data_IF_267573484457
#
_entry.id   IF_267573484457
#
_cell.length_a   1.000
_cell.length_b   1.000
_cell.length_c   1.000
_cell.angle_alpha   90.00
_cell.angle_beta   90.00
_cell.angle_gamma   90.00
#
_symmetry.space_group_name_H-M   'P 1'
#
loop_
_entity.id
_entity.type
_entity.pdbx_description
1 polymer ?
#
# COMPACT_ATOMS: atom_id res chain seq x y z
N UNK A 1 -13.98 15.65 3.40
CA UNK A 1 -14.62 17.04 3.48
C UNK A 1 -14.26 18.40 4.20
N UNK A 2 -13.22 18.69 5.13
CA UNK A 2 -12.46 19.65 4.84
C UNK A 2 -13.31 21.08 5.15
N UNK A 3 -14.82 21.19 5.52
CA UNK A 3 -15.67 22.19 5.87
C UNK A 3 -16.03 22.65 4.46
N UNK A 4 -15.91 22.46 3.49
CA UNK A 4 -16.34 23.24 2.16
C UNK A 4 -17.12 21.98 1.41
N UNK A 5 -17.92 22.27 1.51
CA UNK A 5 -19.24 21.13 0.19
C UNK A 5 -18.51 21.02 -0.93
N UNK A 6 -18.00 22.02 -1.80
CA UNK A 6 -17.79 21.89 -3.34
C UNK A 6 -17.01 20.78 -3.11
N UNK A 7 -16.29 20.16 -2.17
CA UNK A 7 -14.78 19.05 -2.28
C UNK A 7 -15.79 17.91 -2.51
N UNK A 8 -15.54 17.02 -3.34
CA UNK A 8 -15.71 15.99 -3.57
C UNK A 8 -15.59 14.63 -3.30
N UNK A 9 -13.69 14.94 -3.64
CA UNK A 9 -12.88 13.49 -3.07
C UNK A 9 -11.52 14.27 -2.84
N UNK A 10 -10.74 13.56 -1.74
CA UNK A 10 -9.32 13.88 -1.04
C UNK A 10 -8.77 12.55 -1.72
N UNK A 11 -7.59 12.62 -2.22
CA UNK A 11 -6.78 11.71 -2.42
C UNK A 11 -5.55 11.86 -1.86
N UNK A 12 -4.76 11.58 -1.09
CA UNK A 12 -3.76 11.50 -0.79
C UNK A 12 -2.46 10.76 -1.01
N UNK A 13 -1.34 11.28 -1.37
CA UNK A 13 -0.39 10.26 -2.42
C UNK A 13 1.00 10.49 -1.28
N UNK A 14 1.88 10.10 -2.03
CA UNK A 14 3.32 9.89 -0.67
C UNK A 14 4.04 11.69 -0.11
N UNK A 15 3.50 12.64 -1.26
CA UNK A 15 3.75 13.93 -0.72
C UNK A 15 2.84 14.76 -1.43
N UNK A 16 1.54 14.38 -1.86
CA UNK A 16 1.14 15.60 -2.17
C UNK A 16 -0.76 14.93 -2.05
N UNK A 17 -1.57 15.94 -2.23
CA UNK A 17 -3.33 15.57 -1.90
C UNK A 17 -3.37 16.14 -3.28
N UNK A 18 -4.72 15.58 -3.96
CA UNK A 18 -4.84 15.62 -5.05
C UNK A 18 -6.55 15.86 -4.20
N UNK A 19 -6.93 17.09 -4.67
CA UNK A 19 -8.58 17.55 -4.31
C UNK A 19 -9.25 17.86 -5.62
N UNK A 20 -10.70 16.92 -5.56
CA UNK A 20 -11.26 17.13 -6.65
C UNK A 20 -12.36 17.81 -6.03
N UNK A 21 -13.10 18.61 -7.37
CA UNK A 21 -14.22 19.65 -6.82
C UNK A 21 -15.40 20.21 -7.71
N UNK A 22 -16.48 20.30 -7.59
CA UNK A 22 -17.62 20.65 -8.54
C UNK A 22 -16.85 21.86 -8.44
N UNK A 23 -16.45 22.54 -9.96
CA UNK A 23 -16.50 23.48 -10.50
C UNK A 23 -17.68 24.82 -10.51
N UNK A 24 -18.57 23.77 -10.58
CA UNK A 24 -20.04 24.96 -10.50
C UNK A 24 -20.58 25.39 -9.03
N UNK A 25 -19.87 24.83 -7.81
CA UNK A 25 -20.60 25.58 -6.82
C UNK A 25 -18.98 26.03 -6.55
N UNK A 26 -17.40 25.77 -6.64
CA UNK A 26 -16.38 27.07 -6.23
C UNK A 26 -15.63 26.97 -7.89
N UNK A 27 -15.36 28.42 -8.13
CA UNK A 27 -14.64 28.26 -8.84
C UNK A 27 -13.39 28.17 -8.78
N UNK A 28 -12.69 27.95 -9.67
CA UNK A 28 -10.62 27.73 -9.67
C UNK A 28 -9.69 28.56 -8.66
N UNK A 29 -10.09 30.03 -8.78
CA UNK A 29 -9.62 31.11 -7.88
C UNK A 29 -10.44 31.08 -6.54
N UNK A 30 -11.45 30.62 -5.71
CA UNK A 30 -12.16 30.49 -4.68
C UNK A 30 -11.43 29.00 -4.09
N UNK A 31 -11.70 28.14 -5.00
CA UNK A 31 -11.34 26.71 -4.24
C UNK A 31 -9.57 27.00 -4.28
N UNK A 32 -8.82 27.82 -4.85
CA UNK A 32 -7.03 28.29 -4.74
C UNK A 32 -6.94 28.88 -3.61
N UNK A 33 -7.59 29.73 -2.92
CA UNK A 33 -7.51 30.85 -1.86
C UNK A 33 -8.00 30.18 -0.60
N UNK A 34 -9.16 29.27 -0.96
CA UNK A 34 -9.59 28.34 0.49
C UNK A 34 -8.28 26.93 0.88
N UNK A 35 -7.45 26.77 -0.60
CA UNK A 35 -6.64 26.01 0.29
C UNK A 35 -5.28 26.67 0.28
N UNK A 36 -5.06 27.42 -0.10
CA UNK A 36 -4.03 28.45 0.03
C UNK A 36 -3.82 28.61 1.63
N UNK A 37 -5.16 29.44 1.78
CA UNK A 37 -5.26 30.17 3.67
C UNK A 37 -5.44 29.01 4.39
N UNK A 38 -5.82 27.31 3.78
CA UNK A 38 -5.91 26.50 4.87
C UNK A 38 -4.76 26.21 5.07
N UNK A 39 -3.39 25.60 4.30
CA UNK A 39 -2.39 25.79 3.97
C UNK A 39 -1.70 26.64 5.05
N UNK A 40 -1.76 27.73 4.99
CA UNK A 40 -1.13 29.21 5.73
C UNK A 40 -1.75 28.73 6.91
N UNK A 41 -2.05 28.76 6.98
CA UNK A 41 -3.01 27.88 8.92
C UNK A 41 -2.62 26.51 9.42
N UNK A 42 -1.90 26.13 8.72
CA UNK A 42 -1.19 25.24 9.08
C UNK A 42 -0.33 25.07 10.15
N UNK A 43 -0.57 24.74 11.84
CA UNK A 43 0.57 24.91 12.67
C UNK A 43 1.66 23.77 12.11
N UNK A 44 3.10 23.74 12.19
CA UNK A 44 3.99 22.62 12.37
C UNK A 44 3.86 21.59 12.98
N UNK A 45 2.67 21.97 13.96
CA UNK A 45 2.29 20.92 15.40
C UNK A 45 2.58 19.32 14.68
N UNK A 46 3.29 18.31 15.34
CA UNK A 46 3.21 16.89 15.37
C UNK A 46 1.07 16.80 15.87
N UNK A 47 0.91 16.94 14.98
CA UNK A 47 -0.82 16.89 15.26
C UNK A 47 -0.88 15.68 15.53
N UNK A 48 -2.10 15.77 16.74
CA UNK A 48 -2.67 14.36 16.88
C UNK A 48 -2.95 13.48 16.08
N UNK A 49 -2.55 12.70 15.37
CA UNK A 49 -1.95 11.51 13.91
C UNK A 49 -2.63 11.08 15.37
N UNK A 50 -3.98 10.59 15.29
CA UNK A 50 -4.40 9.30 15.25
C UNK A 50 -3.18 8.08 15.38
N UNK A 51 -3.04 7.19 16.30
CA UNK A 51 -1.98 6.24 16.62
C UNK A 51 -2.38 5.03 15.22
N UNK A 52 -1.25 5.08 13.99
CA UNK A 52 -1.01 3.87 13.45
C UNK A 52 -2.43 3.23 13.38
N UNK A 53 -3.38 2.44 12.57
CA UNK A 53 -3.27 1.01 12.76
C UNK A 53 -2.58 0.21 12.34
N UNK A 54 -1.65 -1.15 13.17
CA UNK A 54 -1.35 -1.70 12.56
C UNK A 54 -1.70 -2.72 11.98
N UNK A 55 -1.15 -4.00 11.24
CA UNK A 55 -1.83 -4.44 10.55
C UNK A 55 -0.84 -5.64 10.29
N UNK A 56 -1.06 -6.60 10.95
CA UNK A 56 -0.03 -8.28 10.27
C UNK A 56 -0.86 -8.53 9.40
N UNK A 57 0.01 -9.02 8.52
CA UNK A 57 -0.55 -9.97 7.25
C UNK A 57 0.60 -11.18 7.49
N UNK A 58 0.06 -12.33 6.91
CA UNK A 58 1.01 -13.59 7.51
C UNK A 58 1.12 -13.69 6.05
N UNK A 59 2.47 -13.96 6.02
CA UNK A 59 2.81 -14.35 4.54
C UNK A 59 3.95 -16.15 4.55
N UNK A 60 3.38 -16.52 3.05
CA UNK A 60 4.04 -17.90 3.12
C UNK A 60 5.16 -17.26 2.14
N UNK A 61 6.37 -17.64 2.29
CA UNK A 61 7.35 -16.66 1.55
C UNK A 61 8.28 -17.70 0.32
N UNK A 62 8.84 -17.61 -1.30
CA UNK A 62 9.29 -18.43 -1.97
C UNK A 62 8.08 -19.79 -2.27
N UNK A 63 9.06 -20.13 -2.84
CA UNK A 63 8.30 -21.36 -3.58
C UNK A 63 7.13 -20.66 -4.95
N UNK A 64 6.31 -21.51 -5.06
CA UNK A 64 5.41 -21.16 -5.98
C UNK A 64 4.48 -20.30 -5.34
N UNK A 65 4.69 -19.49 -3.90
CA UNK A 65 4.36 -18.43 -3.73
C UNK A 65 5.08 -17.03 -3.55
N UNK A 66 6.38 -17.47 -3.96
CA UNK A 66 7.22 -16.28 -4.25
C UNK A 66 8.33 -16.68 -5.25
N UNK A 67 7.71 -16.82 -6.44
CA UNK A 67 8.90 -17.51 -7.06
C UNK A 67 10.27 -16.71 -8.48
N UNK A 68 10.11 -15.29 -7.22
CA UNK A 68 11.83 -14.69 -7.60
C UNK A 68 12.07 -14.24 -6.40
N UNK A 69 11.87 -14.88 -5.24
CA UNK A 69 12.67 -14.47 -4.06
C UNK A 69 14.31 -15.12 -4.31
N UNK A 70 14.49 -16.44 -5.12
CA UNK A 70 15.98 -16.54 -5.03
C UNK A 70 16.84 -15.56 -6.00
N UNK A 71 15.93 -15.02 -6.87
CA UNK A 71 15.89 -13.98 -8.25
C UNK A 71 16.71 -12.29 -7.17
N UNK A 72 15.74 -12.47 -6.53
CA UNK A 72 16.06 -11.36 -4.96
C UNK A 72 17.05 -11.16 -4.25
N UNK A 73 16.95 -12.81 -3.73
CA UNK A 73 18.39 -13.15 -3.18
C UNK A 73 19.61 -12.61 -3.68
N UNK A 74 19.48 -13.61 -5.13
CA UNK A 74 21.16 -13.32 -5.66
C UNK A 74 20.94 -11.98 -5.97
N UNK A 75 20.08 -11.32 -6.44
CA UNK A 75 20.35 -9.45 -6.70
C UNK A 75 21.19 -8.94 -5.68
N UNK A 76 20.64 -9.14 -4.74
CA UNK A 76 21.33 -8.60 -3.05
C UNK A 76 22.54 -9.12 -2.66
N UNK A 77 23.11 -10.46 -3.08
CA UNK A 77 24.12 -11.11 -2.55
C UNK A 77 23.64 -11.71 -1.25
N UNK A 78 22.28 -12.00 -0.69
CA UNK A 78 22.26 -12.33 0.31
C UNK A 78 21.33 -14.15 -0.08
N UNK A 79 21.11 -14.77 1.28
CA UNK A 79 20.29 -15.95 1.24
C UNK A 79 18.96 -15.59 1.70
N UNK A 80 18.03 -16.02 0.94
CA UNK A 80 16.52 -16.21 1.04
C UNK A 80 16.10 -16.17 2.34
N UNK A 81 16.60 -16.57 3.67
CA UNK A 81 16.26 -16.43 4.61
C UNK A 81 16.38 -15.12 4.85
N UNK A 82 17.86 -14.30 4.12
CA UNK A 82 18.15 -13.33 5.20
C UNK A 82 16.80 -12.13 4.60
N UNK A 83 16.50 -12.57 2.91
CA UNK A 83 15.66 -11.80 2.13
C UNK A 83 14.21 -11.44 3.26
N UNK A 84 13.60 -13.03 3.21
CA UNK A 84 12.59 -12.88 4.32
C UNK A 84 12.68 -12.21 6.07
N UNK A 85 13.71 -12.14 6.42
CA UNK A 85 14.18 -11.48 7.91
C UNK A 85 14.15 -10.19 7.38
N UNK A 86 14.82 -9.60 6.51
CA UNK A 86 15.00 -8.40 6.45
C UNK A 86 13.65 -7.44 6.12
N UNK A 87 12.61 -8.44 5.01
CA UNK A 87 11.06 -8.00 4.35
C UNK A 87 10.13 -8.13 5.92
N UNK A 88 10.18 -8.83 6.78
CA UNK A 88 10.03 -9.22 7.75
C UNK A 88 9.73 -8.53 9.06
N UNK A 89 11.19 -8.29 9.22
CA UNK A 89 11.56 -7.25 10.20
C UNK A 89 11.27 -5.87 10.82
N UNK A 90 10.84 -4.93 9.71
CA UNK A 90 10.46 -3.72 9.81
C UNK A 90 8.59 -3.48 9.52
N UNK A 91 8.50 -2.34 10.30
CA UNK A 91 6.87 -2.44 9.96
C UNK A 91 6.66 -1.52 8.47
N UNK A 92 6.11 -1.14 7.90
CA UNK A 92 5.86 -0.42 6.37
C UNK A 92 4.41 0.34 6.26
N UNK A 93 4.68 1.77 6.74
CA UNK A 93 3.66 2.65 6.20
C UNK A 93 3.30 2.81 5.11
N UNK A 94 1.75 3.14 5.12
CA UNK A 94 0.87 3.05 3.76
C UNK A 94 0.61 3.90 3.03
N UNK A 95 1.73 4.45 2.15
CA UNK A 95 1.76 6.22 1.75
C UNK A 95 0.73 6.57 0.95
N UNK A 96 0.09 5.38 0.06
CA UNK A 96 -1.04 5.50 -0.65
C UNK A 96 -1.96 4.20 -0.80
N UNK A 97 -3.04 4.20 -0.94
CA UNK A 97 -3.86 3.13 -2.00
C UNK A 97 -4.01 3.35 -3.41
N UNK A 98 -4.08 2.44 -4.45
CA UNK A 98 -3.76 2.84 -5.44
C UNK A 98 -3.28 1.86 -6.39
N UNK A 99 -3.40 1.87 -7.97
CA UNK A 99 -3.07 1.04 -8.92
C UNK A 99 -4.17 -0.04 -9.09
N UNK A 100 -5.01 -0.53 -8.45
CA UNK A 100 -5.64 -1.17 -8.10
C UNK A 100 -6.63 -0.98 -6.97
N UNK A 101 -8.20 -1.39 -6.59
CA UNK A 101 -9.27 -1.17 -5.49
C UNK A 101 -8.30 -1.92 -4.48
N UNK A 102 -7.68 -1.38 -3.57
CA UNK A 102 -7.52 -2.06 -2.16
C UNK A 102 -5.76 -2.24 -2.33
N UNK A 103 -4.93 -1.87 -3.38
CA UNK A 103 -3.56 -2.17 -3.63
C UNK A 103 -3.04 -1.01 -2.39
N UNK A 104 -1.59 -1.13 -1.76
CA UNK A 104 -1.13 -0.65 -0.65
C UNK A 104 0.17 -0.47 -1.53
N UNK A 105 0.59 0.86 -1.58
CA UNK A 105 1.93 1.61 -1.65
C UNK A 105 2.89 1.52 -0.59
N UNK A 106 3.64 0.64 0.04
CA UNK A 106 4.58 0.90 1.18
C UNK A 106 5.67 1.40 0.89
N UNK A 107 5.74 2.16 1.81
CA UNK A 107 7.02 2.79 2.18
C UNK A 107 8.30 1.81 3.15
N UNK A 108 9.93 2.39 3.15
CA UNK A 108 10.16 1.97 3.93
C UNK A 108 10.95 0.28 3.62
N UNK A 109 10.89 -0.17 2.00
CA UNK A 109 12.20 -1.14 2.13
C UNK A 109 13.03 -0.40 2.42
N UNK A 110 14.02 -1.59 3.07
CA UNK A 110 15.44 -1.86 3.02
C UNK A 110 16.21 -1.99 1.86
N UNK A 111 17.16 -0.84 1.73
CA UNK A 111 17.60 -0.94 0.57
C UNK A 111 18.32 -2.03 0.03
N UNK A 112 18.87 -3.11 1.34
CA UNK A 112 19.62 -4.52 0.64
C UNK A 112 18.85 -5.19 0.19
N UNK A 113 17.44 -4.89 0.05
CA UNK A 113 16.48 -6.05 -0.96
C UNK A 113 15.74 -5.25 -1.96
N UNK A 114 15.97 -3.91 -2.06
CA UNK A 114 16.06 -3.23 -3.27
C UNK A 114 16.29 -4.17 -4.90
N UNK A 115 15.44 -4.07 -5.62
CA UNK A 115 15.14 -4.82 -6.82
C UNK A 115 14.60 -4.49 -8.04
N UNK A 116 15.27 -4.61 -9.14
CA UNK A 116 14.13 -3.94 -10.07
C UNK A 116 13.36 -4.62 -10.98
N UNK A 117 12.18 -4.49 -11.21
CA UNK A 117 10.59 -4.86 -11.49
C UNK A 117 11.18 -5.76 -12.89
N UNK A 118 10.26 -6.97 -13.07
CA UNK A 118 10.83 -7.56 -14.52
C UNK A 118 10.42 -6.40 -15.36
N UNK A 119 11.61 -6.41 -16.72
CA UNK A 119 11.26 -6.49 -17.77
C UNK A 119 10.00 -6.51 -18.59
N UNK A 120 9.61 -7.89 -18.67
CA UNK A 120 8.14 -7.86 -19.06
C UNK A 120 7.58 -8.33 -18.18
N UNK A 121 6.20 -7.62 -17.79
CA UNK A 121 5.16 -7.35 -16.75
C UNK A 121 4.49 -9.06 -16.87
N UNK A 122 4.28 -9.92 -16.10
CA UNK A 122 3.27 -10.97 -16.01
C UNK A 122 1.77 -10.59 -16.41
N UNK A 123 1.44 -11.25 -16.93
CA UNK A 123 -0.17 -11.11 -17.77
C UNK A 123 -1.20 -11.35 -16.78
N UNK A 124 -0.56 -12.66 -15.20
CA UNK A 124 -1.20 -12.63 -14.37
C UNK A 124 -0.44 -13.01 -12.81
N UNK A 125 -0.53 -12.22 -12.36
CA UNK A 125 0.19 -12.03 -10.82
C UNK A 125 -1.54 -12.60 -9.96
N UNK A 126 -1.17 -13.80 -8.71
CA UNK A 126 -2.01 -14.24 -7.88
C UNK A 126 -2.68 -13.12 -7.21
N UNK A 127 -4.14 -13.11 -6.65
CA UNK A 127 -4.45 -11.90 -5.76
C UNK A 127 -3.65 -12.64 -4.36
N UNK A 128 -3.34 -11.20 -3.30
CA UNK A 128 -2.41 -11.91 -2.29
C UNK A 128 -1.00 -11.32 -2.53
N UNK A 129 -0.39 -11.75 -3.32
CA UNK A 129 0.81 -11.66 -3.93
C UNK A 129 1.58 -10.48 -3.30
N UNK A 130 2.79 -10.94 -2.58
CA UNK A 130 3.75 -9.81 -1.63
C UNK A 130 4.99 -9.60 -2.94
N UNK A 131 5.53 -8.52 -3.36
CA UNK A 131 6.27 -8.54 -4.29
C UNK A 131 7.26 -7.51 -3.92
N UNK A 132 8.30 -7.26 -4.87
CA UNK A 132 8.97 -5.79 -4.29
C UNK A 132 9.15 -5.11 -5.67
N UNK A 133 9.40 -3.98 -6.31
CA UNK A 133 10.02 -3.13 -7.16
C UNK A 133 10.88 -1.94 -6.65
N UNK A 134 12.06 -2.10 -7.02
CA UNK A 134 13.05 -0.67 -6.91
C UNK A 134 12.80 -0.86 -5.48
N UNK A 135 12.46 0.36 -4.91
CA UNK A 135 12.27 0.92 -3.45
C UNK A 135 11.03 0.41 -2.97
N UNK A 136 10.69 -0.29 -3.27
CA UNK A 136 8.80 -0.53 -2.75
C UNK A 136 8.90 -2.03 -1.99
N UNK A 137 7.62 -2.19 -2.04
CA UNK A 137 6.92 -3.78 -1.34
C UNK A 137 5.73 -3.04 -1.52
N UNK A 138 5.00 -4.06 -1.70
CA UNK A 138 3.11 -4.28 -2.12
C UNK A 138 2.65 -5.81 -1.81
N UNK A 139 1.18 -5.33 -1.88
CA UNK A 139 0.57 -6.76 -1.54
C UNK A 139 -0.29 -6.25 -2.75
N UNK A 140 -0.65 -7.38 -3.94
CA UNK A 140 -1.86 -7.36 -4.64
C UNK A 140 -3.20 -7.97 -4.42
N UNK A 141 -3.78 -7.28 -4.05
CA UNK A 141 -5.20 -7.14 -3.52
C UNK A 141 -6.07 -8.11 -4.62
N UNK A 142 -5.86 -8.52 -5.43
CA UNK A 142 -7.23 -8.96 -6.46
C UNK A 142 -5.56 -9.18 -7.85
N UNK A 143 -6.26 -10.22 -8.62
CA UNK A 143 -5.64 -11.16 -9.66
C UNK A 143 -5.62 -10.65 -10.97
N UNK A 144 -4.35 -9.97 -11.49
CA UNK A 144 -4.00 -9.20 -12.50
C UNK A 144 -2.63 -9.06 -13.06
N UNK A 145 -2.59 -8.29 -13.99
CA UNK A 145 -0.68 -7.76 -14.57
C UNK A 145 -0.27 -7.40 -13.56
N UNK A 146 1.42 -7.66 -13.44
CA UNK A 146 2.04 -7.08 -12.73
C UNK A 146 3.31 -7.61 -12.98
N UNK A 147 4.50 -6.51 -12.69
CA UNK A 147 6.22 -6.73 -12.96
C UNK A 147 6.63 -7.21 -12.05
N UNK A 148 6.06 -6.75 -10.46
CA UNK A 148 7.18 -7.07 -9.46
C UNK A 148 7.56 -8.38 -9.20
N UNK A 149 8.42 -8.15 -8.36
CA UNK A 149 9.31 -9.51 -8.17
C UNK A 149 8.28 -9.91 -6.81
N UNK A 150 7.81 -11.33 -7.27
CA UNK A 150 7.06 -11.93 -6.03
C UNK A 150 7.89 -12.71 -5.28
N UNK A 151 7.94 -12.46 -3.70
CA UNK A 151 8.54 -12.98 -2.78
C UNK A 151 7.82 -13.55 -2.26
N UNK A 152 6.40 -13.54 -1.78
CA UNK A 152 6.06 -14.51 -1.07
C UNK A 152 3.96 -13.62 -1.39
N UNK A 153 3.29 -14.94 -0.44
CA UNK A 153 1.89 -14.60 -0.67
C UNK A 153 1.35 -14.78 0.72
N UNK A 154 -0.04 -13.81 1.14
CA UNK A 154 -0.86 -13.87 1.77
C UNK A 154 -2.08 -14.44 1.51
N UNK A 155 -3.25 -15.16 2.36
CA UNK A 155 -4.70 -15.39 1.78
C UNK A 155 -5.34 -14.66 2.50
N UNK A 156 -5.05 -13.41 2.85
CA UNK A 156 -5.72 -12.75 3.72
C UNK A 156 -6.52 -11.43 2.87
N UNK A 157 -7.78 -11.09 2.54
CA UNK A 157 -8.80 -10.47 1.59
C UNK A 157 -8.06 -9.16 1.78
N UNK A 158 -7.59 -8.66 1.42
CA UNK A 158 -7.10 -7.03 1.53
C UNK A 158 -8.68 -6.28 0.97
N UNK A 159 -9.15 -6.88 0.05
CA UNK A 159 -10.17 -5.82 -0.51
C UNK A 159 -11.43 -6.91 -0.59
N UNK A 160 -12.37 -6.26 -0.50
CA UNK A 160 -13.73 -7.23 -0.60
C UNK A 160 -14.95 -6.19 -1.77
N UNK A 161 -15.54 -5.75 -2.33
CA UNK A 161 -16.55 -4.98 -3.10
C UNK A 161 -17.94 -5.16 -2.93
N UNK A 162 -17.86 -6.40 -1.85
CA UNK A 162 -19.34 -6.88 -1.43
C UNK A 162 -19.59 -6.07 -0.07
N UNK A 163 -18.38 -5.66 0.83
CA UNK A 163 -18.29 -4.99 1.39
C UNK A 163 -18.99 -3.21 1.26
N UNK A 164 -19.98 -2.98 1.61
CA UNK A 164 -20.21 -1.40 1.62
C UNK A 164 -20.30 -0.47 2.51
N UNK A 165 -19.95 0.47 2.41
CA UNK A 165 -20.07 1.33 3.30
C UNK A 165 -21.26 1.89 4.28
N UNK A 166 -22.39 1.12 3.68
CA UNK A 166 -23.40 0.66 4.97
C UNK A 166 -23.48 0.48 5.61
N UNK A 167 -23.14 -0.87 5.97
CA UNK A 167 -22.35 -1.31 6.93
C UNK A 167 -20.90 -0.45 7.69
N UNK A 168 -21.91 0.34 9.27
CA UNK A 168 -20.50 0.89 9.41
C UNK A 168 -20.02 0.39 10.46
N UNK A 169 -19.23 -1.06 10.23
CA UNK A 169 -18.84 -1.23 11.20
C UNK A 169 -17.45 -2.22 10.23
N UNK A 170 -17.33 -2.21 8.62
CA UNK A 170 -16.44 -2.93 7.96
C UNK A 170 -16.32 -1.62 6.56
N UNK A 171 -14.85 -1.78 6.97
CA UNK A 171 -14.59 -1.17 5.12
C UNK A 171 -14.65 -2.02 4.06
N UNK A 172 -14.51 -1.56 2.76
CA UNK A 172 -14.49 -3.04 1.76
C UNK A 172 -13.00 -2.56 1.50
N UNK A 173 -11.82 -1.76 2.14
CA UNK A 173 -10.37 -2.39 2.15
C UNK A 173 -9.93 -2.37 3.57
N UNK A 174 -9.16 -3.65 3.72
CA UNK A 174 -8.78 -3.56 5.00
C UNK A 174 -7.60 -2.43 5.54
N UNK A 175 -6.78 -2.71 4.37
CA UNK A 175 -5.47 -0.98 4.73
C UNK A 175 -6.11 0.31 3.97
N UNK A 176 -5.43 1.22 5.03
CA UNK A 176 -5.76 2.93 4.93
C UNK A 176 -4.53 3.17 4.96
N UNK A 177 -4.75 4.16 3.61
CA UNK A 177 -3.38 5.08 3.79
C UNK A 177 -3.32 5.77 5.14
N UNK A 178 -1.75 5.97 5.83
CA UNK A 178 -1.61 6.12 7.48
C UNK A 178 -1.16 4.81 8.07
N UNK A 179 -1.84 3.70 7.80
CA UNK A 179 -2.12 2.44 8.39
C UNK A 179 -0.16 2.22 8.48
N UNK A 180 0.12 1.03 9.38
CA UNK A 180 1.13 0.02 9.29
C UNK A 180 1.20 -1.19 8.87
N UNK A 181 1.60 -2.01 8.05
CA UNK A 181 1.90 -3.39 8.00
C UNK A 181 3.39 -3.79 8.33
N UNK A 182 2.57 -5.28 8.67
CA UNK A 182 4.03 -6.17 9.14
C UNK A 182 3.60 -7.30 8.43
N UNK A 183 4.60 -7.19 7.88
CA UNK A 183 4.58 -9.04 7.57
C UNK A 183 5.20 -9.67 8.32
N UNK A 184 4.19 -11.31 8.27
CA UNK A 184 5.03 -12.28 9.45
C UNK A 184 4.79 -13.62 8.66
N UNK A 185 6.16 -13.76 8.51
CA UNK A 185 6.33 -15.55 7.82
C UNK A 185 5.47 -16.20 8.37
N UNK A 186 4.46 -17.37 7.73
CA UNK A 186 4.49 -18.05 8.13
C UNK A 186 4.62 -19.64 7.00
N UNK A 187 4.65 -21.03 7.80
CA UNK A 187 4.70 -22.13 7.04
C UNK A 187 4.23 -22.14 5.94
N UNK A 188 2.47 -22.19 5.97
CA UNK A 188 1.07 -22.41 4.91
C UNK A 188 0.32 -21.66 5.44
N UNK A 189 -0.85 -21.60 4.14
CA UNK A 189 -1.95 -20.43 4.36
C UNK A 189 -2.95 -21.34 4.81
N UNK A 190 -2.62 -21.99 5.64
CA UNK A 190 -3.48 -23.03 6.42
C UNK A 190 -3.77 -22.44 8.32
N UNK A 191 -2.62 -21.87 8.46
CA UNK A 191 -2.70 -20.78 9.44
C UNK A 191 -3.07 -19.27 9.37
N UNK A 192 -3.86 -19.29 8.47
CA UNK A 192 -4.11 -17.32 8.35
C UNK A 192 -5.61 -17.62 8.36
#
# INVERSE_FOLDING_TARGET
AAGNPAVVELVPTYRSLLVQYNPRENNYAEMSSFLNDLVSGLEDSPGSAAEPTFIELPVVYGGEDGPDIEAVAEHAGLSTEEVIEIHSGTGYRVYMIGFAPGFPYLGGLDERIACPRLKTPRTRVPAGSVGIAESQTGVYPNAGPGGWRLIGRTAVKLFDPHLTATDATQSPSLISPGSEVRFVPVKSHANV
#
